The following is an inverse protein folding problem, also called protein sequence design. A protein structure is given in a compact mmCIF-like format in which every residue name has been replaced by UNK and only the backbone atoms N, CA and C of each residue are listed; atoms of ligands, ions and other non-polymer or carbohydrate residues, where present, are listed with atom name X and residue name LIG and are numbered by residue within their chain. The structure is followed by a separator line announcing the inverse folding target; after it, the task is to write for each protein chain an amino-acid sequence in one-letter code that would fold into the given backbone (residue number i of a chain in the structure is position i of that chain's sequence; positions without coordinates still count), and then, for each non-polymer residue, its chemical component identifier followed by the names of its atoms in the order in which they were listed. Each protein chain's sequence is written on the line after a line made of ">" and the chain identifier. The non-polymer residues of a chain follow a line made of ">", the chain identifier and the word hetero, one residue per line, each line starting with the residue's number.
data_IF_523636344914
#
_entry.id   IF_523636344914
#
_cell.length_a   1.000
_cell.length_b   1.000
_cell.length_c   1.000
_cell.angle_alpha   90.00
_cell.angle_beta   90.00
_cell.angle_gamma   90.00
#
_symmetry.space_group_name_H-M   'P 1'
#
loop_
_entity.id
_entity.type
_entity.pdbx_description
1 polymer ?
#
# COMPACT_ATOMS: atom_id res chain seq x y z
N UNK A 1 13.48 -0.40 -1.54
CA UNK A 1 13.48 -0.39 0.04
C UNK A 1 12.00 -1.26 0.36
N UNK A 2 12.23 -2.64 1.46
CA UNK A 2 10.40 -3.61 1.52
C UNK A 2 9.49 -2.37 2.23
N UNK A 3 8.25 -2.89 1.68
CA UNK A 3 7.20 -2.26 1.79
C UNK A 3 6.67 -2.13 3.17
N UNK A 4 7.38 -2.97 4.33
CA UNK A 4 7.36 -3.49 5.11
C UNK A 4 8.03 -2.14 6.65
N UNK A 5 9.07 -1.82 5.57
CA UNK A 5 10.03 -1.05 6.46
C UNK A 5 10.03 0.38 5.58
N UNK A 6 9.50 1.17 4.52
CA UNK A 6 8.92 2.24 4.28
C UNK A 6 7.47 2.17 3.60
N UNK A 7 6.32 2.03 4.20
CA UNK A 7 5.40 1.78 3.71
C UNK A 7 4.62 3.37 2.71
N UNK A 8 5.39 4.40 3.27
CA UNK A 8 4.94 5.83 2.59
C UNK A 8 6.31 5.84 1.51
N UNK A 9 7.15 5.36 1.56
CA UNK A 9 7.81 5.76 0.79
C UNK A 9 8.33 4.41 -0.88
N UNK A 10 7.29 3.53 -0.45
CA UNK A 10 6.65 2.33 -1.07
C UNK A 10 5.77 3.00 -1.77
N UNK A 11 4.59 3.13 -1.53
CA UNK A 11 3.50 3.76 -1.64
C UNK A 11 3.86 5.24 -2.89
N UNK A 12 4.75 6.44 -2.27
CA UNK A 12 5.20 7.12 -3.21
C UNK A 12 5.70 6.56 -4.47
N UNK A 13 6.66 5.72 -4.39
CA UNK A 13 7.55 5.44 -4.70
C UNK A 13 6.62 4.54 -6.24
N UNK A 14 5.66 4.19 -5.92
CA UNK A 14 4.66 3.23 -6.74
C UNK A 14 3.67 4.06 -7.32
N UNK A 15 3.44 4.62 -7.16
CA UNK A 15 2.04 6.30 -7.40
C UNK A 15 3.05 6.78 -8.42
N UNK A 16 4.50 7.34 -8.10
CA UNK A 16 5.02 7.96 -9.45
C UNK A 16 5.29 6.87 -10.41
N UNK A 17 5.28 5.70 -10.21
CA UNK A 17 6.06 4.32 -11.20
C UNK A 17 4.45 4.12 -12.46
N UNK A 18 3.29 3.98 -11.55
CA UNK A 18 1.84 3.90 -12.43
C UNK A 18 1.29 4.61 -12.80
N UNK A 19 1.68 5.86 -12.20
CA UNK A 19 0.45 7.17 -12.87
C UNK A 19 0.58 7.13 -14.45
N UNK A 20 1.66 6.93 -14.97
CA UNK A 20 2.52 7.09 -15.94
C UNK A 20 1.91 5.83 -17.06
N UNK A 21 2.32 4.92 -16.58
CA UNK A 21 1.29 3.23 -16.61
C UNK A 21 -0.28 3.14 -16.87
N UNK A 22 -0.55 3.36 -16.04
CA UNK A 22 -2.38 2.54 -16.15
C UNK A 22 -3.10 3.88 -15.46
N UNK A 23 -2.71 5.09 -15.05
CA UNK A 23 -3.25 6.15 -14.80
C UNK A 23 -4.07 6.32 -13.31
N UNK A 24 -5.33 6.23 -13.42
CA UNK A 24 -6.05 6.55 -12.19
C UNK A 24 -6.98 5.55 -11.91
N UNK A 25 -7.35 4.11 -13.01
CA UNK A 25 -8.10 2.96 -12.78
C UNK A 25 -7.43 2.28 -11.61
N UNK A 26 -8.65 1.92 -10.57
CA UNK A 26 -8.56 1.32 -9.29
C UNK A 26 -8.40 0.02 -9.31
N UNK A 27 -8.57 -0.81 -10.93
CA UNK A 27 -8.65 -1.98 -10.46
C UNK A 27 -7.25 -2.54 -11.38
N UNK A 28 -6.70 -1.57 -12.38
CA UNK A 28 -5.23 -1.67 -12.55
C UNK A 28 -4.36 -1.57 -11.97
N UNK A 29 -4.47 -0.19 -10.44
CA UNK A 29 -3.39 0.03 -9.51
C UNK A 29 -3.48 -0.96 -8.39
N UNK A 30 -5.06 -2.03 -8.49
CA UNK A 30 -4.65 -2.40 -7.11
C UNK A 30 -3.94 -4.15 -7.93
N UNK A 31 -4.11 -4.47 -9.06
CA UNK A 31 -3.70 -5.79 -9.28
C UNK A 31 -2.07 -5.46 -9.68
N UNK A 32 -1.79 -4.10 -10.05
CA UNK A 32 -0.10 -3.46 -9.81
C UNK A 32 0.77 -3.40 -8.86
N UNK A 33 -0.38 -3.33 -7.84
CA UNK A 33 0.46 -3.43 -6.76
C UNK A 33 0.55 -5.01 -6.29
N UNK A 34 -0.46 -5.99 -6.20
CA UNK A 34 -0.20 -6.91 -6.22
C UNK A 34 0.87 -7.71 -6.69
N UNK A 35 1.53 -7.09 -7.89
CA UNK A 35 2.49 -7.86 -8.38
C UNK A 35 4.13 -7.24 -7.84
N UNK A 36 3.70 -5.43 -6.87
CA UNK A 36 4.75 -4.83 -6.53
C UNK A 36 5.04 -5.22 -5.34
N UNK A 37 4.29 -5.93 -4.28
CA UNK A 37 4.54 -6.47 -2.95
C UNK A 37 4.87 -7.37 -2.69
N UNK A 38 5.61 -7.88 -1.37
CA UNK A 38 6.45 -9.16 -1.22
C UNK A 38 6.31 -9.46 0.12
N UNK A 39 6.33 -10.51 -0.11
CA UNK A 39 6.52 -11.29 2.06
C UNK A 39 5.21 -10.98 2.44
N UNK A 40 5.35 -11.02 4.04
CA UNK A 40 4.35 -10.66 4.58
C UNK A 40 2.94 -9.57 3.77
N UNK A 41 3.43 -8.52 3.48
CA UNK A 41 2.59 -7.71 2.29
C UNK A 41 1.69 -8.24 1.68
N UNK A 42 1.97 -9.32 0.35
CA UNK A 42 1.45 -10.09 -0.36
C UNK A 42 0.34 -10.67 0.06
N UNK A 43 1.01 -11.14 1.53
CA UNK A 43 0.41 -12.41 2.44
C UNK A 43 -0.99 -11.57 2.72
N UNK A 44 -0.87 -10.66 3.13
CA UNK A 44 -1.80 -10.02 4.17
C UNK A 44 -2.88 -9.38 2.84
N UNK A 45 -2.28 -9.02 1.87
CA UNK A 45 -3.54 -7.95 0.60
C UNK A 45 -3.94 -9.16 0.07
N UNK A 46 -3.66 -10.11 -0.25
CA UNK A 46 -4.51 -11.92 -0.86
C UNK A 46 -5.55 -12.19 0.17
N UNK A 47 -5.50 -12.12 1.25
CA UNK A 47 -5.92 -12.50 2.71
C UNK A 47 -7.24 -11.37 2.53
N UNK A 48 -7.01 -9.65 2.18
CA UNK A 48 -7.87 -9.04 2.69
C UNK A 48 -8.79 -8.87 1.27
N UNK A 49 -8.42 -9.40 0.05
CA UNK A 49 -8.77 -9.58 -1.22
C UNK A 49 -10.20 -11.08 -1.31
N UNK A 50 -9.39 -11.74 -0.60
CA UNK A 50 -10.28 -13.19 -0.03
C UNK A 50 -11.59 -12.81 0.92
N UNK A 51 -11.02 -11.75 1.79
CA UNK A 51 -11.99 -11.58 2.74
C UNK A 51 -13.62 -11.35 2.52
N UNK A 52 -14.49 -11.25 3.33
CA UNK A 52 -16.09 -10.78 3.06
C UNK A 52 -16.24 -9.33 2.75
N UNK A 53 -14.75 -8.38 3.26
CA UNK A 53 -14.48 -7.16 2.98
C UNK A 53 -13.40 -7.11 2.00
N UNK A 54 -13.35 -7.08 0.49
CA UNK A 54 -12.06 -7.26 -0.26
C UNK A 54 -11.82 -5.27 -0.51
N UNK A 55 -10.84 -5.33 -0.57
CA UNK A 55 -10.56 -3.74 -1.08
C UNK A 55 -11.35 -3.76 -2.65
N UNK A 56 -11.68 -2.33 -2.70
CA UNK A 56 -12.31 -2.24 -4.31
C UNK A 56 -11.94 -1.02 -4.78
N UNK A 57 -11.09 -0.10 -3.64
CA UNK A 57 -10.38 1.25 -4.55
C UNK A 57 -9.33 1.38 -4.08
N UNK A 58 -8.27 2.07 -4.72
CA UNK A 58 -6.73 2.24 -4.60
C UNK A 58 -6.92 3.28 -3.27
N UNK A 59 -7.38 4.11 -2.97
CA UNK A 59 -7.78 5.06 -1.75
C UNK A 59 -8.31 4.15 -0.50
N UNK A 60 -8.89 2.87 -0.46
CA UNK A 60 -9.38 1.90 0.46
C UNK A 60 -8.16 0.98 0.65
N UNK A 61 -7.26 1.02 -0.49
CA UNK A 61 -6.11 0.10 0.55
C UNK A 61 -4.97 0.92 0.56
N UNK A 62 -4.52 2.15 0.35
CA UNK A 62 -4.14 3.34 0.81
C UNK A 62 -4.14 3.39 2.61
N UNK A 63 -5.38 3.45 2.64
CA UNK A 63 -5.89 3.62 4.04
C UNK A 63 -6.04 2.92 4.99
N UNK A 64 -5.96 1.13 4.56
CA UNK A 64 -5.99 -0.03 5.16
C UNK A 64 -4.33 -0.08 5.10
N UNK A 65 -3.71 -0.25 4.04
CA UNK A 65 -2.50 -0.40 4.59
C UNK A 65 -1.28 0.42 4.99
N UNK A 66 -1.97 1.72 5.46
CA UNK A 66 -1.02 2.81 6.28
C UNK A 66 -1.48 2.54 7.54
N UNK A 67 -2.79 1.78 7.68
CA UNK A 67 -2.73 1.47 9.20
C UNK A 67 -2.36 0.22 9.45
N UNK A 68 -1.93 -0.71 8.18
CA UNK A 68 -1.48 -1.67 9.04
C UNK A 68 0.03 -1.80 8.75
N UNK A 69 0.49 -0.77 8.32
CA UNK A 69 2.22 -1.03 8.21
C UNK A 69 2.62 0.33 8.65
N UNK A 70 2.03 1.29 9.71
CA UNK A 70 2.20 2.03 10.13
C UNK A 70 3.30 2.26 10.69
N UNK A 71 4.63 2.95 10.10
CA UNK A 71 5.94 3.14 10.79
C UNK A 71 5.75 4.35 11.89
N UNK A 72 6.08 3.56 13.01
CA UNK A 72 6.39 4.86 14.22
C UNK A 72 7.08 5.88 14.08
N UNK A 73 7.61 6.47 12.77
CA UNK A 73 8.53 7.28 12.86
C UNK A 73 8.30 8.79 12.57
N UNK A 74 7.25 8.69 13.16
CA UNK A 74 6.68 10.09 13.42
C UNK A 74 6.00 10.56 14.64
N UNK A 75 6.32 9.48 15.63
CA UNK A 75 5.74 9.86 17.40
C UNK A 75 6.78 10.27 18.08
N UNK A 76 7.99 10.79 17.50
CA UNK A 76 9.16 10.72 18.54
C UNK A 76 9.78 12.07 18.50
N UNK A 77 9.44 13.22 17.93
CA UNK A 77 10.19 14.69 17.63
C UNK A 77 8.41 15.50 17.67
N UNK A 78 7.90 16.07 18.83
CA UNK A 78 7.63 17.70 18.77
C UNK A 78 7.17 17.35 20.35
N UNK A 79 8.09 17.03 21.03
CA UNK A 79 8.09 17.74 22.24
C UNK A 79 9.84 18.12 22.97
N UNK A 80 10.12 18.91 22.49
CA UNK A 80 11.29 19.53 23.32
C UNK A 80 10.99 20.74 23.39
#
# INVERSE_FOLDING_TARGET
>A
GSADERPVGFLSEFEIRTATLVGKNDTLLLHAVQQALFGSALTWFGQMQNSDNPVRSWSEFKTRFYDRYRTPNQIRYFRT
#
